data_IF_505197190435
#
_entry.id   IF_505197190435
#
_cell.length_a   1.000
_cell.length_b   1.000
_cell.length_c   1.000
_cell.angle_alpha   90.00
_cell.angle_beta   90.00
_cell.angle_gamma   90.00
#
_symmetry.space_group_name_H-M   'P 1'
#
loop_
_entity.id
_entity.type
_entity.pdbx_description
1 polymer ?
#
# COMPACT_ATOMS: atom_id res chain seq x y z
N UNK A 1 -10.21 11.60 -9.27
CA UNK A 1 -8.91 11.23 -10.81
C UNK A 1 -8.02 9.72 -10.06
N UNK A 2 -8.31 9.06 -10.81
CA UNK A 2 -7.46 7.57 -10.23
C UNK A 2 -6.08 7.96 -9.53
N UNK A 3 -6.09 7.24 -8.27
CA UNK A 3 -4.72 6.94 -7.85
C UNK A 3 -4.12 5.98 -7.57
N UNK A 4 -2.46 5.84 -7.81
CA UNK A 4 -1.97 4.47 -7.29
C UNK A 4 -1.24 5.20 -6.46
N UNK A 5 -0.75 3.71 -5.64
CA UNK A 5 0.41 3.99 -4.51
C UNK A 5 1.35 3.06 -4.53
N UNK A 6 2.15 3.39 -4.82
CA UNK A 6 3.45 2.76 -4.66
C UNK A 6 3.73 2.24 -3.15
N UNK A 7 3.55 0.61 -3.42
CA UNK A 7 3.84 -0.28 -2.03
C UNK A 7 4.97 -1.44 -2.50
N UNK A 8 5.84 -2.12 -1.66
CA UNK A 8 6.26 -3.27 -1.77
C UNK A 8 5.35 -4.62 -2.48
N UNK A 9 6.13 -5.19 -3.46
CA UNK A 9 5.21 -6.05 -4.16
C UNK A 9 5.03 -7.22 -3.24
N UNK A 10 5.74 -7.65 -2.20
CA UNK A 10 5.42 -8.50 -1.07
C UNK A 10 4.14 -8.16 -0.67
N UNK A 11 4.39 -7.14 0.01
CA UNK A 11 3.00 -6.30 0.55
C UNK A 11 1.73 -6.25 -0.15
N UNK A 12 2.04 -6.26 -1.95
CA UNK A 12 0.68 -6.11 -3.04
C UNK A 12 0.53 -7.42 -2.50
N UNK A 13 1.26 -8.53 -2.65
CA UNK A 13 0.70 -9.80 -2.75
C UNK A 13 0.02 -10.67 -1.46
N UNK A 14 0.63 -9.82 -0.42
CA UNK A 14 -0.27 -10.43 0.75
C UNK A 14 -1.65 -9.79 0.92
N UNK A 15 -1.72 -8.54 0.72
CA UNK A 15 -3.06 -7.76 0.29
C UNK A 15 -3.83 -8.47 -0.53
N UNK A 16 -3.30 -8.99 -2.03
CA UNK A 16 -4.22 -10.02 -2.41
C UNK A 16 -4.37 -11.24 -2.27
N UNK A 17 -4.13 -11.23 -1.43
CA UNK A 17 -4.37 -12.61 -0.90
C UNK A 17 -5.44 -12.76 0.24
N UNK A 18 -5.37 -11.86 0.97
CA UNK A 18 -6.16 -11.56 2.24
C UNK A 18 -5.60 -11.84 3.46
N UNK A 19 -3.77 -12.11 3.23
CA UNK A 19 -2.80 -12.50 4.57
C UNK A 19 -2.39 -11.03 5.19
N UNK A 20 -2.96 -10.11 4.55
CA UNK A 20 -2.28 -8.75 5.20
C UNK A 20 -3.78 -7.72 4.39
N UNK A 21 -4.33 -6.75 5.66
CA UNK A 21 -5.53 -5.79 5.66
C UNK A 21 -5.14 -4.36 6.05
N UNK A 22 -3.51 -4.43 6.54
CA UNK A 22 -3.14 -2.93 6.95
C UNK A 22 -2.36 -2.58 6.18
N UNK A 23 -2.23 -0.92 5.59
CA UNK A 23 -1.06 -0.47 4.88
C UNK A 23 -0.56 0.38 6.17
N UNK A 24 1.07 0.75 6.52
CA UNK A 24 1.63 1.56 7.03
C UNK A 24 2.50 2.58 5.73
N UNK A 25 2.55 3.82 6.48
CA UNK A 25 3.12 4.77 6.03
C UNK A 25 3.39 5.58 6.94
N UNK A 26 4.68 6.33 6.36
CA UNK A 26 5.24 7.51 7.05
C UNK A 26 5.27 8.41 5.96
N UNK A 27 4.13 9.94 5.89
CA UNK A 27 4.28 10.55 5.22
C UNK A 27 5.16 11.59 4.60
N UNK A 28 5.92 12.53 3.44
CA UNK A 28 6.98 12.57 3.32
C UNK A 28 7.08 14.46 3.53
N UNK A 29 7.88 15.08 3.45
CA UNK A 29 7.97 16.06 3.87
C UNK A 29 7.36 16.84 3.08
N UNK A 30 7.40 16.16 1.70
CA UNK A 30 6.53 17.41 0.65
C UNK A 30 5.03 17.14 0.35
N UNK A 31 4.97 16.40 0.81
CA UNK A 31 3.05 15.92 0.54
C UNK A 31 2.78 16.92 2.16
N UNK A 32 1.23 17.28 1.50
CA UNK A 32 0.35 18.38 2.34
C UNK A 32 -0.06 17.61 3.33
N UNK A 33 -0.69 18.35 3.92
CA UNK A 33 -1.62 17.88 5.94
C UNK A 33 -2.70 17.00 4.81
N UNK A 34 -3.17 17.16 3.61
CA UNK A 34 -4.49 16.59 2.90
C UNK A 34 -3.47 15.31 2.48
N UNK A 35 -2.72 15.21 1.85
CA UNK A 35 -1.81 13.63 1.22
C UNK A 35 -1.31 13.39 2.43
N UNK A 36 -0.94 13.38 3.35
CA UNK A 36 -0.34 13.15 4.52
C UNK A 36 -1.04 12.28 5.22
N UNK A 37 -1.36 11.03 4.94
CA UNK A 37 -1.57 9.53 5.10
C UNK A 37 -1.95 9.24 3.78
N UNK A 38 -3.60 8.60 4.20
CA UNK A 38 -4.42 7.97 3.04
C UNK A 38 -5.45 8.63 3.09
N UNK A 39 -5.13 9.84 2.16
CA UNK A 39 -6.34 10.28 2.47
C UNK A 39 -7.51 10.39 0.96
N UNK A 40 -7.12 9.23 0.70
CA UNK A 40 -8.42 8.57 -0.63
C UNK A 40 -8.74 7.83 -0.40
N UNK A 41 -10.53 7.42 -0.91
CA UNK A 41 -11.06 6.28 -0.28
C UNK A 41 -10.49 5.13 -0.88
N UNK A 42 -9.90 4.76 -1.97
CA UNK A 42 -10.17 3.95 -3.07
C UNK A 42 -8.46 4.27 -4.25
N UNK A 43 -7.70 3.15 -4.24
CA UNK A 43 -6.74 3.29 -5.25
C UNK A 43 -5.78 2.07 -5.71
N UNK A 44 -4.93 1.99 -6.47
CA UNK A 44 -4.36 0.70 -7.01
C UNK A 44 -3.22 0.71 -6.51
N UNK A 45 -2.25 -0.71 -6.13
CA UNK A 45 -1.26 -0.87 -5.72
C UNK A 45 -0.51 -0.65 -6.47
N UNK A 46 0.66 -0.12 -6.66
CA UNK A 46 1.50 -0.28 -7.61
C UNK A 46 2.88 -1.13 -7.14
N UNK A 47 2.84 -2.76 -7.57
CA UNK A 47 4.53 -2.83 -6.91
C UNK A 47 5.54 -2.52 -6.99
N UNK A 48 6.48 -2.33 -6.18
CA UNK A 48 8.00 -1.98 -6.20
C UNK A 48 8.74 -3.16 -6.00
N UNK A 49 10.07 -2.88 -6.18
CA UNK A 49 10.90 -4.61 -5.80
C UNK A 49 12.36 -3.35 -5.22
N UNK A 50 12.00 -2.89 -4.13
CA UNK A 50 13.07 -2.11 -3.67
C UNK A 50 14.78 -2.15 -3.36
N UNK A 51 14.75 -3.42 -3.30
CA UNK A 51 15.92 -4.04 -3.00
C UNK A 51 16.31 -4.98 -4.24
N UNK A 52 15.55 -5.12 -5.16
CA UNK A 52 15.84 -5.96 -6.24
C UNK A 52 16.61 -5.08 -7.60
N UNK A 53 17.81 -4.98 -7.23
CA UNK A 53 18.79 -3.56 -8.21
C UNK A 53 18.86 -4.56 -9.97
N UNK A 54 18.57 -5.23 -9.98
CA UNK A 54 18.86 -5.92 -11.31
C UNK A 54 18.04 -6.69 -12.06
N UNK A 55 16.52 -7.18 -11.16
CA UNK A 55 15.74 -7.70 -11.92
C UNK A 55 14.88 -7.15 -13.20
N UNK A 56 14.81 -5.75 -13.02
CA UNK A 56 13.80 -5.39 -14.04
C UNK A 56 13.98 -3.49 -14.09
N UNK A 57 15.20 -3.15 -14.83
CA UNK A 57 15.56 -1.68 -14.76
C UNK A 57 14.39 -0.82 -14.74
N UNK A 58 14.89 0.42 -14.72
CA UNK A 58 13.54 1.07 -14.93
C UNK A 58 12.38 1.51 -15.51
N UNK A 59 12.66 0.32 -16.66
CA UNK A 59 11.71 0.65 -17.64
C UNK A 59 10.78 -0.19 -17.43
N UNK A 60 10.88 -1.14 -16.72
CA UNK A 60 9.71 -2.63 -16.41
C UNK A 60 8.77 -1.70 -16.19
N UNK A 61 7.62 -2.04 -16.77
CA UNK A 61 5.94 -1.84 -16.39
C UNK A 61 5.52 -2.83 -15.55
N UNK A 62 4.82 -1.74 -14.48
CA UNK A 62 3.85 -2.17 -13.29
C UNK A 62 2.80 -3.42 -13.66
N UNK A 63 2.77 -4.05 -13.04
CA UNK A 63 1.55 -5.52 -13.06
C UNK A 63 0.98 -4.75 -11.96
N UNK A 64 -0.09 -4.37 -12.13
CA UNK A 64 -1.07 -3.97 -11.12
C UNK A 64 -2.23 -4.95 -10.96
N UNK A 65 -2.36 -5.96 -9.43
CA UNK A 65 -2.96 -6.86 -9.70
C UNK A 65 -4.15 -6.52 -8.24
N UNK A 66 -4.05 -5.72 -7.65
CA UNK A 66 -5.22 -5.51 -6.92
C UNK A 66 -5.37 -3.73 -6.86
N UNK A 67 -6.50 -3.44 -6.06
CA UNK A 67 -7.00 -2.45 -5.74
C UNK A 67 -7.82 -2.22 -4.62
N UNK A 68 -7.42 -1.44 -3.99
CA UNK A 68 -8.40 -1.54 -2.31
C UNK A 68 -8.72 -0.33 -2.18
N UNK A 69 -10.19 -0.25 -1.59
CA UNK A 69 -10.98 0.33 -0.79
C UNK A 69 -10.67 1.10 0.46
N UNK A 70 -10.49 1.97 0.87
CA UNK A 70 -10.05 2.51 2.33
C UNK A 70 -11.18 2.04 3.44
N UNK A 71 -11.52 1.01 4.27
CA UNK A 71 -12.29 1.18 5.27
C UNK A 71 -12.30 1.55 6.44
N UNK A 72 -10.93 1.97 6.95
CA UNK A 72 -10.35 2.94 7.91
C UNK A 72 -9.57 3.25 7.88
N UNK A 73 -8.69 4.41 7.96
CA UNK A 73 -6.90 4.85 8.34
C UNK A 73 -7.66 5.98 9.56
N UNK A 74 -5.66 6.22 9.48
CA UNK A 74 -5.82 7.13 10.94
C UNK A 74 -4.57 7.22 11.64
N UNK A 75 -3.90 7.78 12.60
CA UNK A 75 -2.58 7.79 12.82
C UNK A 75 -2.43 6.62 13.81
N UNK A 76 -1.20 5.92 13.96
CA UNK A 76 -0.56 5.01 15.01
C UNK A 76 0.12 5.87 16.00
N UNK A 77 0.29 6.01 17.04
CA UNK A 77 1.52 7.17 17.97
C UNK A 77 2.12 6.27 19.15
N UNK A 78 1.74 4.82 18.98
CA UNK A 78 1.95 3.96 20.03
C UNK A 78 2.68 2.57 19.20
N UNK A 79 4.04 2.64 19.40
CA UNK A 79 4.87 1.50 18.99
C UNK A 79 4.26 0.04 19.20
N UNK A 80 3.77 0.16 20.57
CA UNK A 80 2.99 -1.09 20.99
C UNK A 80 2.05 -1.80 20.16
N UNK A 81 0.92 -0.59 19.65
CA UNK A 81 -0.17 -1.00 18.26
C UNK A 81 0.36 -1.63 17.50
N UNK A 82 1.69 -0.80 17.17
CA UNK A 82 2.10 -1.41 15.02
C UNK A 82 2.90 -2.80 15.40
N UNK A 83 3.57 -2.90 16.51
CA UNK A 83 4.45 -4.08 16.83
C UNK A 83 3.20 -5.40 16.79
N UNK A 84 1.87 -5.49 17.54
CA UNK A 84 0.73 -6.27 17.41
C UNK A 84 0.35 -6.43 16.06
N UNK A 85 0.46 -5.31 15.18
CA UNK A 85 -0.11 -5.62 13.81
C UNK A 85 0.91 -6.42 12.86
N UNK A 86 2.24 -5.98 13.40
CA UNK A 86 3.08 -6.54 12.05
C UNK A 86 3.13 -7.80 12.09
N UNK A 87 2.77 -9.06 12.72
CA UNK A 87 2.45 -10.18 12.10
C UNK A 87 1.64 -10.74 10.98
N UNK A 88 0.84 -9.75 11.22
CA UNK A 88 -0.28 -9.47 10.09
C UNK A 88 -0.24 -9.24 8.70
N UNK A 89 1.67 -8.37 8.75
CA UNK A 89 1.95 -7.70 7.56
C UNK A 89 3.29 -8.94 6.87
N UNK A 90 3.58 -8.32 5.81
CA UNK A 90 4.67 -8.63 4.89
C UNK A 90 5.90 -7.73 5.04
N UNK A 91 5.63 -6.74 6.12
CA UNK A 91 6.94 -5.26 6.40
C UNK A 91 7.61 -6.14 7.36
N UNK A 92 8.93 -5.57 6.96
CA UNK A 92 10.31 -5.72 7.90
C UNK A 92 10.12 -5.02 9.19
N UNK A 93 10.06 -5.45 10.29
CA UNK A 93 9.71 -4.92 11.77
C UNK A 93 10.63 -3.89 12.10
N UNK A 94 11.89 -4.04 11.55
CA UNK A 94 13.01 -3.33 11.83
C UNK A 94 13.09 -2.21 10.88
N UNK A 95 12.55 -2.29 9.82
CA UNK A 95 12.26 -1.34 8.33
C UNK A 95 10.68 0.01 8.81
N UNK A 96 9.73 -0.71 9.41
CA UNK A 96 9.02 0.52 10.16
C UNK A 96 9.49 0.98 10.94
N UNK A 97 10.18 0.11 12.19
CA UNK A 97 10.05 1.07 13.19
C UNK A 97 11.22 2.20 12.91
N UNK A 98 12.47 2.06 12.29
CA UNK A 98 12.96 2.91 11.39
C UNK A 98 12.10 4.21 11.41
N UNK A 99 11.45 4.08 10.20
CA UNK A 99 10.37 4.79 9.37
C UNK A 99 9.54 5.16 10.55
N UNK A 100 8.84 4.97 11.32
CA UNK A 100 8.12 5.25 12.80
C UNK A 100 9.15 6.29 13.45
N UNK A 101 10.23 6.13 13.66
CA UNK A 101 11.35 6.99 14.24
C UNK A 101 11.63 8.09 13.75
N UNK A 102 11.34 7.83 12.45
CA UNK A 102 11.83 8.54 11.67
C UNK A 102 11.89 10.20 12.07
N UNK A 103 12.36 11.61 11.68
CA UNK A 103 11.53 13.12 11.85
C UNK A 103 11.33 13.27 13.51
N UNK A 104 10.67 14.16 13.62
CA UNK A 104 10.68 15.04 14.79
C UNK A 104 9.49 14.19 15.54
N UNK A 105 8.39 13.47 15.13
CA UNK A 105 7.23 13.04 15.29
C UNK A 105 6.88 11.25 15.10
N UNK A 106 7.06 10.76 16.15
CA UNK A 106 6.96 9.46 16.14
C UNK A 106 5.56 9.10 16.04
N UNK A 107 5.31 8.75 14.60
CA UNK A 107 4.08 8.14 13.97
C UNK A 107 3.97 7.39 12.92
N UNK A 108 2.85 6.11 12.60
CA UNK A 108 2.66 5.92 11.11
C UNK A 108 0.95 6.38 11.14
N UNK A 109 0.86 6.64 9.60
CA UNK A 109 -0.31 6.72 9.05
C UNK A 109 -0.29 5.16 8.43
N UNK A 110 -1.48 4.92 8.76
CA UNK A 110 -2.24 3.04 8.55
C UNK A 110 -3.58 3.50 7.72
N UNK A 111 -3.77 2.72 6.62
CA UNK A 111 -5.39 2.04 6.18
C UNK A 111 -5.39 1.01 6.57
N UNK A 112 -6.50 0.26 6.79
CA UNK A 112 -7.41 -0.29 7.11
C UNK A 112 -8.11 -0.62 5.44
N UNK A 113 -7.57 -2.19 4.86
CA UNK A 113 -8.04 -1.90 3.41
C UNK A 113 -8.78 -2.96 2.75
N UNK A 114 -9.73 -3.12 2.03
CA UNK A 114 -10.55 -3.96 1.48
C UNK A 114 -9.88 -4.23 -0.41
N UNK A 115 -9.34 -5.69 -0.29
CA UNK A 115 -8.73 -5.84 -1.60
C UNK A 115 -10.32 -6.07 -2.76
N UNK A 116 -9.38 -5.64 -3.97
CA UNK A 116 -10.60 -5.95 -5.03
C UNK A 116 -9.13 -6.65 -6.37
N UNK A 117 -9.30 -7.83 -6.50
CA UNK A 117 -8.37 -8.44 -7.29
C UNK A 117 -8.57 -7.71 -9.26
N UNK A 118 -7.85 -7.63 -9.88
CA UNK A 118 -8.22 -7.48 -10.99
C UNK A 118 -7.54 -8.63 -12.42
N UNK A 119 -8.62 -9.16 -13.08
CA UNK A 119 -8.33 -9.46 -14.10
C UNK A 119 -9.05 -8.99 -15.24
N UNK A 120 -8.03 -9.16 -16.57
CA UNK A 120 -6.45 -9.73 -16.52
C UNK A 120 -5.69 -8.38 -15.74
N UNK A 121 -4.29 -8.70 -15.12
CA UNK A 121 -3.60 -7.88 -14.83
C UNK A 121 -3.52 -7.01 -15.33
N UNK A 122 -3.65 -5.56 -14.51
CA UNK A 122 -3.33 -4.22 -15.63
C UNK A 122 -1.92 -4.23 -15.63
N UNK A 123 -0.93 -4.07 -16.70
CA UNK A 123 -0.13 -3.59 -17.17
C UNK A 123 0.11 -2.28 -17.22
N UNK A 124 0.88 -1.26 -16.58
CA UNK A 124 1.15 0.23 -16.81
C UNK A 124 2.17 0.35 -17.46
N UNK A 125 2.47 1.40 -18.68
CA UNK A 125 3.60 1.46 -18.30
C UNK A 125 4.78 2.52 -17.81
N UNK A 126 5.75 2.01 -17.68
CA UNK A 126 6.60 2.41 -16.56
C UNK A 126 7.20 4.23 -17.37
N UNK A 127 7.05 5.41 -16.70
CA UNK A 127 7.23 6.68 -17.05
C UNK A 127 7.85 7.14 -16.25
N UNK A 128 8.56 8.24 -16.46
CA UNK A 128 9.23 9.24 -15.87
C UNK A 128 8.62 10.01 -14.74
N UNK A 129 7.40 9.89 -15.07
CA UNK A 129 6.51 10.16 -13.98
C UNK A 129 6.10 9.04 -12.78
N UNK A 130 6.48 8.43 -13.27
CA UNK A 130 6.13 7.02 -12.50
C UNK A 130 6.95 6.43 -11.10
N UNK A 131 8.62 7.05 -11.77
CA UNK A 131 9.70 6.87 -11.05
C UNK A 131 9.73 7.89 -9.82
N UNK A 132 10.97 7.32 -8.97
CA UNK A 132 11.74 8.42 -8.18
C UNK A 132 10.96 8.50 -6.61
N UNK A 133 10.93 8.78 -5.69
CA UNK A 133 10.65 8.74 -4.15
C UNK A 133 8.99 8.67 -3.75
N UNK A 134 8.21 9.31 -4.79
CA UNK A 134 6.80 9.58 -4.60
C UNK A 134 5.94 8.57 -4.15
N UNK A 135 5.01 8.35 -3.39
CA UNK A 135 3.85 7.40 -3.11
C UNK A 135 3.07 7.35 -3.79
N UNK A 136 2.43 8.42 -4.24
CA UNK A 136 1.21 8.72 -4.61
C UNK A 136 1.24 9.45 -6.71
N UNK A 137 0.26 8.71 -7.13
CA UNK A 137 0.35 9.04 -8.36
C UNK A 137 -0.77 9.04 -9.07
N UNK A 138 -0.98 10.61 -10.06
CA UNK A 138 -2.52 10.04 -10.62
C UNK A 138 -1.86 8.98 -12.06
N UNK A 139 -3.42 8.18 -12.06
CA UNK A 139 -2.83 6.89 -13.22
C UNK A 139 -4.03 7.36 -14.42
N UNK A 140 -4.14 6.82 -15.71
CA UNK A 140 -4.82 6.67 -16.51
C UNK A 140 -5.96 5.91 -16.49
N UNK A 141 -7.08 6.09 -16.88
CA UNK A 141 -8.29 5.19 -16.65
C UNK A 141 -7.64 3.79 -16.95
N UNK A 142 -7.92 2.40 -16.07
CA UNK A 142 -7.90 1.16 -16.56
C UNK A 142 -8.16 0.81 -17.66
N UNK A 143 -7.84 -0.38 -18.58
CA UNK A 143 -8.79 -0.75 -19.59
C UNK A 143 -10.14 -1.26 -19.42
N UNK A 144 -10.90 -1.18 -20.01
CA UNK A 144 -12.47 -1.17 -20.23
C UNK A 144 -12.44 -2.75 -19.67
N UNK A 145 -11.60 -3.69 -20.28
CA UNK A 145 -11.74 -5.02 -20.21
C UNK A 145 -11.26 -5.85 -19.03
N UNK A 146 -10.90 -4.85 -18.29
CA UNK A 146 -10.48 -5.54 -16.75
C UNK A 146 -11.60 -6.03 -15.86
N UNK A 147 -11.66 -6.62 -15.21
CA UNK A 147 -13.00 -6.97 -14.42
C UNK A 147 -12.43 -7.30 -13.00
N UNK A 148 -12.92 -7.07 -11.98
CA UNK A 148 -12.60 -6.73 -10.35
C UNK A 148 -13.51 -7.64 -9.74
N UNK A 149 -12.61 -8.41 -8.74
CA UNK A 149 -13.40 -9.60 -8.14
C UNK A 149 -12.99 -9.18 -6.70
N UNK A 150 -14.16 -10.00 -5.66
CA UNK A 150 -13.67 -9.85 -4.07
C UNK A 150 -13.01 -11.55 -4.01
N UNK A 151 -12.16 -11.36 -2.46
CA UNK A 151 -11.15 -12.16 -1.67
C UNK A 151 -12.86 -12.88 -0.46
N UNK A 152 -12.98 -13.92 -0.24
CA UNK A 152 -13.56 -14.03 1.15
C UNK A 152 -12.67 -13.32 2.30
N UNK A 153 -13.38 -12.71 3.60
CA UNK A 153 -12.44 -12.19 4.75
C UNK A 153 -11.84 -13.49 5.08
N UNK A 154 -10.49 -12.79 5.68
CA UNK A 154 -10.02 -14.02 5.98
C UNK A 154 -9.32 -13.99 7.59
N UNK A 155 -9.03 -14.75 8.73
CA UNK A 155 -8.96 -14.92 10.15
C UNK A 155 -7.94 -13.35 10.09
N UNK A 156 -6.83 -13.58 9.35
CA UNK A 156 -5.77 -12.44 9.15
C UNK A 156 -6.44 -10.86 9.21
N UNK A 157 -7.66 -10.76 8.45
CA UNK A 157 -8.33 -9.60 8.17
C UNK A 157 -9.23 -9.58 9.17
N UNK A 158 -9.72 -10.07 10.01
CA UNK A 158 -10.48 -10.08 10.93
C UNK A 158 -9.89 -9.76 12.71
N UNK A 159 -8.47 -10.28 12.43
CA UNK A 159 -7.49 -9.74 13.78
C UNK A 159 -6.86 -8.72 13.62
N UNK A 160 -6.82 -8.01 12.14
CA UNK A 160 -6.22 -6.78 12.06
C UNK A 160 -7.25 -5.83 12.49
N UNK A 161 -8.51 -5.91 12.15
CA UNK A 161 -9.34 -4.99 12.07
C UNK A 161 -9.61 -4.92 13.63
N UNK A 162 -9.70 -6.06 14.30
CA UNK A 162 -9.62 -5.92 15.64
C UNK A 162 -8.57 -5.23 16.40
N UNK A 163 -7.77 -5.33 15.89
CA UNK A 163 -6.09 -4.30 16.53
C UNK A 163 -6.51 -3.05 16.54
N UNK A 164 -7.27 -2.36 15.38
CA UNK A 164 -7.11 -1.09 14.77
C UNK A 164 -8.71 -0.39 15.74
N UNK A 165 -9.35 -1.66 16.02
CA UNK A 165 -10.73 -0.70 16.59
C UNK A 165 -10.86 0.05 17.64
#
# INVERSE_FOLDING_TARGET
MIQGFKELASVCQAIATGEQSVLLRKAGIRETTSESGFGTKSFYLLPTHYHEKDAKGPTADFQISVRVDVLRSGDLLDWSQIEKLLPFTAYNPKTIREHFNSRDQKLLHFALVRPFLLNPIWSLPSSAELRGCRSWFDLPPPPSSIRESTIPETEQTRQTALLLS
#
